data_IF_529360862049
#
_entry.id   IF_529360862049
#
_cell.length_a   1.000
_cell.length_b   1.000
_cell.length_c   1.000
_cell.angle_alpha   90.00
_cell.angle_beta   90.00
_cell.angle_gamma   90.00
#
_symmetry.space_group_name_H-M   'P 1'
#
loop_
_entity.id
_entity.type
_entity.pdbx_description
1 polymer ?
#
# COMPACT_ATOMS: atom_id res chain seq x y z
N UNK A 1 31.04 -43.91 -18.17
CA UNK A 1 30.21 -43.55 -17.63
C UNK A 1 29.26 -41.77 -17.92
N UNK A 2 27.89 -42.33 -17.70
CA UNK A 2 26.79 -41.65 -18.95
C UNK A 2 26.88 -40.45 -17.73
N UNK A 3 26.77 -39.37 -18.10
CA UNK A 3 26.39 -38.21 -17.01
C UNK A 3 24.74 -38.38 -17.11
N UNK A 4 24.45 -38.80 -15.72
CA UNK A 4 22.79 -38.12 -15.80
C UNK A 4 22.54 -37.09 -15.32
N UNK A 5 21.87 -36.20 -16.88
CA UNK A 5 21.28 -34.79 -16.29
C UNK A 5 20.20 -35.40 -15.71
N UNK A 6 19.59 -35.20 -14.60
CA UNK A 6 18.80 -34.62 -13.68
C UNK A 6 17.87 -33.93 -14.76
N UNK A 7 16.46 -33.79 -14.96
CA UNK A 7 15.90 -33.46 -15.47
C UNK A 7 15.09 -32.18 -14.04
N UNK A 8 15.35 -30.89 -14.15
CA UNK A 8 14.73 -30.71 -13.09
C UNK A 8 13.63 -30.83 -12.62
N UNK A 9 13.48 -31.03 -11.34
CA UNK A 9 11.97 -31.07 -10.81
C UNK A 9 10.92 -30.45 -10.98
N UNK A 10 9.94 -31.10 -11.62
CA UNK A 10 8.61 -30.09 -11.95
C UNK A 10 8.12 -29.40 -10.51
N UNK A 11 8.87 -28.30 -10.61
CA UNK A 11 8.92 -27.20 -9.28
C UNK A 11 7.80 -26.61 -9.71
N UNK A 12 6.41 -26.16 -8.60
CA UNK A 12 5.09 -25.25 -9.04
C UNK A 12 5.55 -24.33 -9.14
N UNK A 13 4.22 -23.75 -9.49
CA UNK A 13 4.81 -22.06 -9.55
C UNK A 13 5.03 -21.41 -8.73
N UNK A 14 5.94 -20.26 -8.68
CA UNK A 14 6.06 -19.44 -7.71
C UNK A 14 6.83 -20.22 -6.57
N UNK A 15 7.50 -21.39 -6.70
CA UNK A 15 8.46 -22.15 -5.28
C UNK A 15 9.86 -21.90 -6.06
N UNK A 16 10.49 -21.30 -6.40
CA UNK A 16 11.83 -21.16 -7.04
C UNK A 16 12.27 -19.37 -7.35
N UNK A 17 12.86 -18.64 -6.32
CA UNK A 17 13.11 -17.16 -6.42
C UNK A 17 13.95 -16.96 -7.53
N UNK A 18 14.55 -17.84 -8.41
CA UNK A 18 15.50 -17.17 -9.80
C UNK A 18 14.89 -18.29 -10.93
N UNK A 19 13.98 -19.32 -10.45
CA UNK A 19 13.75 -19.87 -12.27
C UNK A 19 12.25 -20.20 -11.83
N UNK A 20 11.62 -20.05 -12.93
CA UNK A 20 10.07 -20.62 -13.01
C UNK A 20 9.97 -21.69 -13.34
N UNK A 21 8.16 -22.56 -12.88
CA UNK A 21 8.42 -23.89 -13.35
C UNK A 21 8.53 -24.41 -14.66
N UNK A 22 8.95 -23.31 -15.61
CA UNK A 22 9.26 -23.93 -17.27
C UNK A 22 10.23 -23.67 -17.18
N UNK A 23 11.30 -23.75 -16.18
CA UNK A 23 12.70 -23.55 -15.74
C UNK A 23 13.60 -22.18 -16.83
N UNK A 24 12.57 -21.21 -16.76
CA UNK A 24 12.91 -19.65 -17.56
C UNK A 24 13.61 -19.12 -16.39
N UNK A 25 14.56 -18.20 -16.38
CA UNK A 25 15.02 -16.77 -15.41
C UNK A 25 13.79 -16.06 -15.19
N UNK A 26 13.70 -16.06 -13.57
CA UNK A 26 12.91 -15.52 -13.45
C UNK A 26 13.14 -13.24 -13.03
N UNK A 27 12.20 -12.73 -13.83
CA UNK A 27 12.51 -11.88 -13.77
C UNK A 27 12.74 -11.17 -11.82
N UNK A 28 13.53 -10.26 -11.94
CA UNK A 28 13.98 -9.52 -10.74
C UNK A 28 14.01 -8.06 -11.22
N UNK A 29 14.24 -6.63 -10.08
CA UNK A 29 13.40 -5.61 -10.07
C UNK A 29 14.31 -4.81 -8.69
N UNK A 30 15.49 -3.98 -9.71
CA UNK A 30 16.40 -3.19 -8.76
C UNK A 30 15.79 -1.68 -8.16
N UNK A 31 15.70 -1.43 -6.83
CA UNK A 31 15.68 -0.58 -6.27
C UNK A 31 16.06 0.62 -7.29
N UNK A 32 15.50 1.67 -8.11
CA UNK A 32 16.48 2.23 -9.35
C UNK A 32 16.08 3.65 -9.07
N UNK A 33 14.77 3.95 -8.36
CA UNK A 33 13.77 5.42 -7.97
C UNK A 33 13.71 5.64 -6.82
N UNK A 34 14.20 5.05 -5.36
CA UNK A 34 13.16 5.33 -4.84
C UNK A 34 12.67 7.04 -4.15
N UNK A 35 11.40 6.67 -4.40
CA UNK A 35 9.87 7.69 -4.16
C UNK A 35 9.29 7.63 -2.54
N UNK A 36 8.93 6.43 -2.53
CA UNK A 36 7.94 6.31 -1.48
C UNK A 36 8.65 5.06 -0.30
N UNK A 37 8.75 6.12 0.77
CA UNK A 37 9.27 4.88 2.45
C UNK A 37 7.33 4.82 2.81
N UNK A 38 6.99 3.36 2.96
CA UNK A 38 5.78 2.81 3.38
C UNK A 38 5.83 2.74 5.37
N UNK A 39 5.29 2.60 6.23
CA UNK A 39 5.14 2.53 7.47
C UNK A 39 4.12 1.66 7.36
N UNK A 40 3.62 0.66 7.95
CA UNK A 40 2.59 0.05 8.45
C UNK A 40 2.58 0.41 9.79
N UNK A 41 1.04 0.94 10.29
CA UNK A 41 1.25 1.05 11.44
C UNK A 41 0.96 0.61 12.77
N UNK A 42 0.78 -1.00 12.01
CA UNK A 42 0.06 -1.67 12.98
C UNK A 42 -1.38 -2.68 12.34
N UNK A 43 -1.28 -3.79 12.50
CA UNK A 43 -2.27 -4.59 11.50
C UNK A 43 -3.82 -4.51 12.15
N UNK A 44 -3.98 -3.92 13.84
CA UNK A 44 -5.31 -3.66 14.31
C UNK A 44 -5.87 -2.42 13.70
N UNK A 45 -7.21 -2.97 13.14
CA UNK A 45 -8.41 -1.95 12.40
C UNK A 45 -9.58 -1.80 13.34
N UNK A 46 -9.65 -0.72 13.23
CA UNK A 46 -11.95 -0.46 13.75
C UNK A 46 -12.81 -1.77 13.16
N UNK A 47 -12.45 -2.23 12.14
CA UNK A 47 -13.44 -2.92 11.03
C UNK A 47 -12.65 -4.21 10.87
N UNK A 48 -13.40 -5.46 9.69
CA UNK A 48 -12.66 -6.51 9.72
C UNK A 48 -13.78 -6.39 7.95
N UNK A 49 -12.92 -6.32 7.23
CA UNK A 49 -13.53 -6.28 5.45
C UNK A 49 -13.65 -7.46 4.88
N UNK A 50 -14.25 -7.75 4.24
CA UNK A 50 -14.61 -9.22 3.76
C UNK A 50 -13.07 -9.76 2.93
N UNK A 51 -12.55 -8.83 2.29
CA UNK A 51 -11.19 -9.19 1.57
C UNK A 51 -10.23 -8.41 1.94
N UNK A 52 -10.13 -7.80 3.20
CA UNK A 52 -8.72 -7.60 3.55
C UNK A 52 -7.03 -8.51 3.02
N UNK A 53 -6.27 -7.91 2.54
CA UNK A 53 -5.28 -8.45 1.55
C UNK A 53 -4.09 -8.49 3.12
N UNK A 54 -4.41 -7.91 4.05
CA UNK A 54 -3.23 -7.82 5.18
C UNK A 54 -4.18 -8.24 6.55
N UNK A 55 -5.13 -8.86 6.44
CA UNK A 55 -6.12 -9.87 7.45
C UNK A 55 -6.40 -8.46 8.66
N UNK A 56 -6.54 -7.09 8.00
CA UNK A 56 -6.72 -6.37 9.21
C UNK A 56 -7.57 -6.91 10.14
N UNK A 57 -7.79 -6.53 11.60
CA UNK A 57 -9.37 -6.86 12.06
C UNK A 57 -8.99 -5.99 13.54
N UNK A 58 -9.57 -6.05 14.21
CA UNK A 58 -9.74 -5.70 15.79
C UNK A 58 -8.77 -6.50 16.44
N UNK A 59 -8.76 -7.82 15.93
CA UNK A 59 -8.01 -8.57 16.99
C UNK A 59 -6.63 -9.18 16.45
N UNK A 60 -6.25 -9.15 15.02
CA UNK A 60 -5.04 -9.21 14.67
C UNK A 60 -4.00 -8.25 14.64
N UNK A 61 -3.00 -8.68 16.03
CA UNK A 61 -2.01 -7.55 15.83
C UNK A 61 -0.53 -8.47 15.48
N UNK A 62 -0.20 -9.31 14.47
CA UNK A 62 0.68 -10.02 13.98
C UNK A 62 1.78 -8.73 13.58
N UNK A 63 1.24 -7.85 13.11
CA UNK A 63 2.45 -6.66 12.89
C UNK A 63 1.89 -5.20 14.28
N UNK A 64 2.78 -5.30 14.85
CA UNK A 64 2.43 -4.34 16.09
C UNK A 64 2.36 -2.97 15.92
N UNK A 65 2.36 -2.12 16.30
CA UNK A 65 2.54 -0.15 16.33
C UNK A 65 3.80 -0.11 16.19
N UNK A 66 3.87 0.47 14.91
CA UNK A 66 5.39 0.92 15.00
C UNK A 66 5.09 2.55 16.02
N UNK A 67 6.70 3.02 16.16
CA UNK A 67 6.67 4.06 16.74
C UNK A 67 7.20 5.61 16.25
N UNK A 68 7.02 6.41 16.87
CA UNK A 68 7.38 7.89 16.19
C UNK A 68 9.17 7.59 16.16
N UNK A 69 9.99 6.97 17.46
CA UNK A 69 11.05 7.18 17.66
C UNK A 69 11.64 6.22 16.22
N UNK A 70 10.85 4.93 16.05
CA UNK A 70 11.55 4.04 14.88
C UNK A 70 11.23 4.58 13.37
N UNK A 71 10.55 5.53 13.44
CA UNK A 71 10.02 5.96 12.14
C UNK A 71 11.14 7.42 12.34
N UNK A 72 11.47 8.22 13.05
CA UNK A 72 12.76 9.11 13.00
C UNK A 72 13.87 8.28 12.66
N UNK A 73 13.91 7.27 13.23
CA UNK A 73 15.54 6.28 12.97
C UNK A 73 15.53 6.32 11.31
N UNK A 74 14.31 5.72 10.69
CA UNK A 74 14.30 5.20 9.41
C UNK A 74 14.32 6.47 8.35
N UNK A 75 13.87 7.48 8.96
CA UNK A 75 14.38 9.12 8.72
C UNK A 75 15.43 9.85 8.32
N UNK A 76 16.26 9.00 9.59
CA UNK A 76 17.83 9.52 9.55
C UNK A 76 18.30 8.75 8.41
N UNK A 77 17.98 7.32 8.36
CA UNK A 77 18.44 6.37 7.37
C UNK A 77 18.41 7.49 6.28
N UNK A 78 17.06 7.49 5.22
CA UNK A 78 16.79 8.22 4.60
C UNK A 78 18.14 9.07 4.09
N UNK A 79 18.31 10.06 4.92
CA UNK A 79 19.47 11.11 4.74
C UNK A 79 20.56 10.75 4.75
N UNK A 80 21.32 10.08 5.79
CA UNK A 80 22.01 9.54 5.46
C UNK A 80 22.81 8.28 4.64
N UNK A 81 22.19 8.17 3.44
CA UNK A 81 22.34 7.50 2.33
C UNK A 81 21.86 8.37 1.25
N UNK A 82 21.60 9.67 1.55
CA UNK A 82 20.84 10.51 0.08
C UNK A 82 19.61 9.93 -0.37
N UNK A 83 19.05 9.34 -0.32
CA UNK A 83 17.68 8.41 -1.18
C UNK A 83 16.84 9.48 -1.18
N UNK A 84 16.51 9.75 -2.66
CA UNK A 84 15.22 10.62 -2.67
C UNK A 84 14.22 10.13 -2.70
N UNK A 85 13.91 10.42 -1.55
CA UNK A 85 12.43 10.31 -1.41
C UNK A 85 11.62 11.27 -0.94
N UNK A 86 10.70 11.19 -2.14
CA UNK A 86 9.87 12.66 -1.61
C UNK A 86 8.48 12.42 -0.65
N UNK A 87 7.85 11.05 -0.53
CA UNK A 87 6.77 10.96 0.08
C UNK A 87 6.79 9.50 1.32
N UNK A 88 6.54 10.20 2.40
CA UNK A 88 6.50 9.07 3.33
C UNK A 88 4.73 8.47 3.64
N UNK A 89 4.91 7.11 3.34
CA UNK A 89 3.19 6.61 3.16
C UNK A 89 3.23 5.80 4.64
N UNK A 90 1.56 6.04 5.16
CA UNK A 90 0.79 5.49 6.55
C UNK A 90 0.27 4.46 5.64
N UNK A 91 0.19 3.22 6.10
CA UNK A 91 -0.44 2.05 6.38
C UNK A 91 -1.06 1.27 7.30
N UNK A 92 -1.82 0.03 7.06
CA UNK A 92 -1.71 -0.70 7.81
C UNK A 92 -3.27 -1.37 8.09
N UNK A 93 -3.61 -1.80 9.67
CA UNK A 93 -5.28 -1.55 9.46
C UNK A 93 -5.86 -0.57 9.30
N UNK A 94 -5.89 -0.02 10.22
CA UNK A 94 -6.64 1.85 10.46
C UNK A 94 -5.22 2.63 11.23
N UNK A 95 -4.60 3.34 10.50
CA UNK A 95 -3.62 4.12 10.42
C UNK A 95 -3.67 4.81 11.92
N UNK A 96 -4.86 5.41 12.27
CA UNK A 96 -5.45 6.39 13.51
C UNK A 96 -5.60 5.48 14.57
N UNK A 97 -5.35 4.29 14.55
CA UNK A 97 -5.60 3.37 15.71
C UNK A 97 -4.33 3.88 16.39
N UNK A 98 -3.35 3.46 15.42
CA UNK A 98 -1.87 4.06 16.50
C UNK A 98 -1.62 5.44 16.97
N UNK A 99 -2.01 5.39 18.25
CA UNK A 99 -1.75 6.50 19.43
C UNK A 99 -0.72 7.78 18.89
N UNK A 100 0.69 7.17 18.05
CA UNK A 100 1.74 7.99 17.91
C UNK A 100 1.48 8.36 16.36
N UNK A 101 0.52 8.26 15.59
CA UNK A 101 0.47 8.46 14.05
C UNK A 101 0.31 9.94 13.46
N UNK A 102 -0.29 10.77 14.54
CA UNK A 102 0.47 12.45 14.35
C UNK A 102 1.78 12.96 15.03
N UNK A 103 2.61 11.78 15.56
CA UNK A 103 3.96 12.23 15.96
C UNK A 103 4.72 11.88 14.50
N UNK A 104 4.48 10.45 14.10
CA UNK A 104 4.65 10.06 13.06
C UNK A 104 4.71 10.99 11.76
N UNK A 105 4.00 11.81 11.44
CA UNK A 105 3.23 12.43 10.05
C UNK A 105 4.10 13.64 10.34
N UNK A 106 4.29 14.20 11.62
CA UNK A 106 5.01 15.23 11.97
C UNK A 106 6.47 15.63 11.84
N UNK A 107 7.52 14.00 11.93
CA UNK A 107 8.17 13.59 11.81
C UNK A 107 8.61 13.70 10.39
N UNK A 108 7.88 13.08 9.94
CA UNK A 108 7.87 12.99 8.35
C UNK A 108 7.66 14.24 7.60
N UNK A 109 7.18 15.02 8.07
CA UNK A 109 7.01 16.67 7.70
C UNK A 109 8.52 17.51 8.22
N UNK A 110 8.61 17.37 9.43
CA UNK A 110 9.80 17.94 9.75
C UNK A 110 11.00 17.68 8.99
N UNK A 111 11.22 16.31 8.65
CA UNK A 111 12.21 15.78 7.82
C UNK A 111 11.90 16.40 6.14
N UNK A 112 11.24 17.16 5.48
CA UNK A 112 10.84 17.74 4.48
C UNK A 112 10.43 16.68 3.38
N UNK A 113 9.72 16.17 3.88
CA UNK A 113 8.51 14.85 2.97
C UNK A 113 7.26 15.19 2.85
N UNK A 114 6.87 15.03 1.61
CA UNK A 114 5.23 15.18 1.58
C UNK A 114 4.72 13.88 2.38
N UNK A 115 3.01 13.78 2.71
CA UNK A 115 2.60 12.68 3.51
C UNK A 115 1.14 12.22 3.05
N UNK A 116 1.42 10.81 2.58
CA UNK A 116 0.10 10.35 2.58
C UNK A 116 -0.23 9.61 3.57
N UNK A 117 -1.38 9.27 3.86
CA UNK A 117 -2.02 8.36 4.98
C UNK A 117 -3.33 7.66 4.45
N UNK A 118 -3.32 6.26 4.38
CA UNK A 118 -4.26 6.09 4.25
C UNK A 118 -4.72 4.93 5.26
N UNK A 119 -6.11 5.38 5.05
CA UNK A 119 -7.35 5.54 6.10
C UNK A 119 -8.82 5.18 5.47
N UNK A 120 -9.51 4.68 6.45
CA UNK A 120 -10.95 4.16 6.46
C UNK A 120 -11.90 6.03 6.87
N UNK A 121 -11.02 6.66 7.21
CA UNK A 121 -12.05 7.50 7.54
C UNK A 121 -13.15 7.60 8.54
N UNK A 122 -13.07 6.71 9.24
CA UNK A 122 -13.91 6.28 10.39
C UNK A 122 -13.78 6.97 11.83
N UNK A 123 -14.63 6.37 12.54
CA UNK A 123 -14.57 6.52 14.04
C UNK A 123 -13.03 7.09 14.67
N UNK A 124 -11.98 6.17 14.21
CA UNK A 124 -10.59 6.39 14.94
C UNK A 124 -10.15 7.47 14.57
N UNK A 125 -10.08 8.42 13.47
CA UNK A 125 -9.60 9.36 12.88
C UNK A 125 -10.81 10.40 13.65
N UNK A 126 -11.95 10.15 13.72
CA UNK A 126 -12.85 11.18 14.15
C UNK A 126 -12.53 11.22 15.69
N UNK A 127 -12.01 10.61 16.28
CA UNK A 127 -11.85 11.09 17.63
C UNK A 127 -11.19 12.35 18.14
N UNK A 128 -11.70 12.82 18.93
CA UNK A 128 -11.36 14.41 19.24
C UNK A 128 -9.45 15.03 19.17
N UNK A 129 -9.05 14.11 19.84
CA UNK A 129 -7.52 13.99 19.85
C UNK A 129 -6.36 14.24 17.87
N UNK A 130 -6.94 12.97 17.14
CA UNK A 130 -6.65 13.06 15.98
C UNK A 130 -7.32 14.16 15.11
N UNK A 131 -8.18 14.27 15.15
CA UNK A 131 -8.36 15.99 14.58
C UNK A 131 -7.95 16.99 15.09
N UNK A 132 -8.04 16.98 16.31
CA UNK A 132 -7.02 17.93 16.77
C UNK A 132 -5.72 18.36 16.55
N UNK A 133 -4.98 16.91 16.48
CA UNK A 133 -3.53 16.79 15.80
C UNK A 133 -3.48 16.72 14.47
N UNK A 134 -3.97 16.35 13.81
CA UNK A 134 -3.95 17.01 11.77
C UNK A 134 -4.62 18.01 11.52
N UNK A 135 -5.51 19.04 12.59
CA UNK A 135 -5.33 20.85 12.66
C UNK A 135 -4.61 21.23 13.07
N UNK A 136 -3.81 20.66 13.92
CA UNK A 136 -2.20 21.17 14.18
C UNK A 136 -1.52 21.37 13.36
N UNK A 137 -1.16 20.11 12.97
CA UNK A 137 -0.34 19.63 11.73
C UNK A 137 -0.28 21.05 10.48
N UNK A 138 -2.05 20.77 10.06
CA UNK A 138 -2.22 21.82 8.97
C UNK A 138 -2.08 23.14 9.04
N UNK A 139 -1.74 23.73 10.39
CA UNK A 139 -1.18 25.03 10.23
C UNK A 139 0.12 24.96 9.58
N UNK A 140 0.98 24.33 9.28
CA UNK A 140 2.00 24.61 8.76
C UNK A 140 2.81 23.24 7.06
N UNK A 141 1.59 22.49 7.53
CA UNK A 141 2.30 21.56 6.28
C UNK A 141 0.53 21.38 5.40
N UNK A 142 -0.89 22.10 5.56
CA UNK A 142 -1.45 21.21 4.86
C UNK A 142 -1.97 20.92 4.22
N UNK A 143 -0.72 21.74 2.26
CA UNK A 143 -0.26 21.26 1.39
C UNK A 143 0.50 20.16 1.00
N UNK A 144 1.41 19.41 2.25
CA UNK A 144 2.04 18.54 2.08
C UNK A 144 1.06 17.19 3.14
N UNK A 145 0.06 17.19 3.09
CA UNK A 145 -0.78 15.94 3.67
C UNK A 145 -1.56 15.41 2.45
N UNK A 146 -1.62 14.58 1.76
CA UNK A 146 -3.13 13.61 1.65
C UNK A 146 -3.50 12.60 2.12
N UNK A 147 -5.15 12.40 2.35
CA UNK A 147 -5.27 11.61 2.84
C UNK A 147 -5.96 10.68 1.80
N UNK A 148 -5.68 9.05 1.94
CA UNK A 148 -6.04 8.52 0.64
C UNK A 148 -7.18 7.74 1.26
N UNK A 149 -8.86 7.77 1.11
CA UNK A 149 -9.90 7.24 1.82
C UNK A 149 -10.01 5.96 1.03
N UNK A 150 -10.30 5.29 2.13
CA UNK A 150 -10.83 3.65 1.16
C UNK A 150 -12.42 3.91 1.10
N UNK A 151 -13.19 3.64 0.04
CA UNK A 151 -13.80 3.64 -0.29
C UNK A 151 -14.17 2.75 -1.47
N UNK A 152 -14.58 1.63 -1.12
CA UNK A 152 -14.32 0.19 -2.14
C UNK A 152 -15.12 0.10 -3.28
N UNK A 153 -16.32 0.81 -2.81
CA UNK A 153 -17.45 1.12 -4.03
C UNK A 153 -18.12 2.67 -3.94
N UNK A 154 -18.60 3.15 -4.57
CA UNK A 154 -19.07 4.30 -4.76
C UNK A 154 -20.82 4.14 -4.49
N UNK A 155 -21.39 3.01 -4.20
CA UNK A 155 -22.94 2.83 -3.74
C UNK A 155 -22.78 2.21 -2.21
N UNK A 156 -23.65 2.75 -1.34
CA UNK A 156 -23.56 2.41 -0.06
C UNK A 156 -23.71 0.47 0.12
N UNK A 157 -24.49 0.03 -0.89
CA UNK A 157 -24.29 -1.49 -0.50
C UNK A 157 -23.46 -2.36 -0.89
N UNK A 158 -22.92 -1.95 -1.51
CA UNK A 158 -21.49 -2.76 -2.09
C UNK A 158 -20.35 -2.06 -1.21
N UNK A 159 -20.18 -1.04 -1.24
CA UNK A 159 -18.93 -0.66 -0.02
C UNK A 159 -19.26 -1.23 1.82
N UNK A 160 -20.61 -1.37 2.23
CA UNK A 160 -21.11 -1.97 3.05
C UNK A 160 -21.28 -3.44 3.21
N UNK A 161 -21.34 -4.12 1.90
CA UNK A 161 -20.65 -4.98 1.86
C UNK A 161 -19.53 -5.70 2.21
N UNK A 162 -18.54 -4.94 1.56
CA UNK A 162 -17.35 -5.39 2.00
C UNK A 162 -16.77 -4.90 3.39
N UNK A 163 -16.93 -4.11 3.78
CA UNK A 163 -16.53 -3.20 4.66
C UNK A 163 -17.68 -2.96 6.35
N UNK A 164 -18.45 -3.75 6.21
CA UNK A 164 -19.47 -3.79 7.37
C UNK A 164 -20.60 -3.17 7.22
N UNK A 165 -21.95 -3.34 7.41
CA UNK A 165 -23.07 -2.11 7.71
C UNK A 165 -22.68 -1.28 8.31
N UNK A 166 -23.20 0.05 7.51
CA UNK A 166 -22.83 1.65 8.50
C UNK A 166 -21.61 1.95 7.72
N UNK A 167 -20.54 1.35 7.28
CA UNK A 167 -19.53 1.87 7.21
C UNK A 167 -19.27 3.02 6.28
N UNK A 168 -20.24 2.82 5.18
CA UNK A 168 -20.20 4.17 3.88
C UNK A 168 -20.81 5.30 4.30
N UNK A 169 -21.54 5.66 4.86
CA UNK A 169 -22.06 6.51 6.12
C UNK A 169 -20.95 7.22 7.09
N UNK A 170 -20.50 6.48 7.79
CA UNK A 170 -19.02 6.74 8.97
C UNK A 170 -17.85 7.62 7.87
N UNK A 171 -17.73 6.66 6.77
CA UNK A 171 -16.19 6.91 5.72
C UNK A 171 -17.03 8.28 5.08
N UNK A 172 -18.48 8.68 4.56
CA UNK A 172 -18.41 9.57 4.29
C UNK A 172 -18.77 11.14 5.22
N UNK A 173 -18.78 10.52 6.49
CA UNK A 173 -18.88 11.83 7.56
C UNK A 173 -17.64 11.90 7.67
N UNK A 174 -16.65 11.17 7.85
CA UNK A 174 -15.00 11.51 8.12
C UNK A 174 -14.73 12.38 6.84
N UNK A 175 -14.78 12.42 5.13
CA UNK A 175 -14.53 12.66 3.68
C UNK A 175 -15.11 13.79 4.21
N UNK A 176 -16.11 14.47 4.87
CA UNK A 176 -17.04 15.83 4.69
C UNK A 176 -15.95 16.25 5.77
N UNK A 177 -15.84 15.85 6.67
CA UNK A 177 -15.01 16.37 7.60
C UNK A 177 -13.72 17.14 7.20
N UNK A 178 -12.64 16.42 6.21
CA UNK A 178 -11.95 16.58 5.70
C UNK A 178 -11.72 17.73 4.78
N UNK A 179 -13.00 17.70 3.79
CA UNK A 179 -12.92 18.46 2.74
C UNK A 179 -13.70 20.09 3.63
N UNK A 180 -14.45 20.21 4.84
CA UNK A 180 -14.83 21.50 5.69
C UNK A 180 -13.17 22.14 6.30
N UNK A 181 -12.04 21.25 6.56
CA UNK A 181 -11.12 21.59 7.12
C UNK A 181 -10.17 22.19 6.03
N UNK A 182 -10.31 21.51 4.51
CA UNK A 182 -9.43 21.91 3.45
C UNK A 182 -8.58 21.09 2.92
N UNK A 183 -8.56 19.63 3.87
CA UNK A 183 -7.47 18.46 3.66
C UNK A 183 -7.33 18.18 1.75
N UNK A 184 -6.34 17.68 1.53
CA UNK A 184 -6.05 16.65 0.19
C UNK A 184 -6.90 15.80 0.44
N UNK A 185 -7.87 15.54 -0.41
CA UNK A 185 -8.11 13.53 -0.11
C UNK A 185 -8.14 13.16 -1.82
N UNK A 186 -7.47 11.67 -1.66
CA UNK A 186 -7.59 10.53 -3.08
C UNK A 186 -8.50 9.53 -2.43
N UNK A 187 -8.93 8.87 -3.29
CA UNK A 187 -9.66 7.57 -3.06
C UNK A 187 -9.04 6.41 -3.48
N UNK A 188 -9.15 5.21 -3.03
CA UNK A 188 -9.33 3.86 -2.89
C UNK A 188 -10.03 3.32 -3.13
N UNK A 189 -10.52 2.71 -4.51
CA UNK A 189 -11.64 1.40 -4.41
C UNK A 189 -11.12 0.74 -4.85
N UNK A 190 -12.46 -0.40 -5.86
CA UNK A 190 -12.01 -1.72 -5.66
C UNK A 190 -13.21 -2.01 -7.47
N UNK A 191 -12.23 -3.09 -8.41
CA UNK A 191 -12.91 -3.20 -9.60
C UNK A 191 -13.52 -5.05 -9.30
N UNK A 192 -14.40 -5.15 -7.82
CA UNK A 192 -14.76 -6.55 -7.74
C UNK A 192 -15.98 -7.32 -8.17
N UNK A 193 -16.86 -6.15 -8.55
CA UNK A 193 -18.11 -6.38 -8.41
C UNK A 193 -18.69 -6.75 -10.13
N UNK A 194 -17.15 -6.93 -10.77
CA UNK A 194 -17.67 -7.13 -12.64
C UNK A 194 -18.06 -5.83 -13.32
N UNK A 195 -17.94 -4.50 -13.19
CA UNK A 195 -18.26 -3.07 -13.38
C UNK A 195 -17.02 -3.17 -14.86
N UNK A 196 -17.28 -2.45 -15.30
CA UNK A 196 -15.93 -1.65 -16.00
C UNK A 196 -15.57 -0.60 -15.55
N UNK A 197 -14.46 0.26 -15.93
CA UNK A 197 -13.53 0.89 -15.43
C UNK A 197 -14.59 2.27 -15.38
N UNK A 198 -15.11 2.14 -16.51
CA UNK A 198 -15.48 3.69 -17.04
C UNK A 198 -16.95 3.44 -16.41
N UNK A 199 -17.52 2.46 -16.12
CA UNK A 199 -18.69 2.82 -14.99
C UNK A 199 -18.39 3.32 -13.41
N UNK A 200 -17.37 2.10 -13.19
CA UNK A 200 -16.84 2.62 -11.68
C UNK A 200 -16.41 4.35 -11.32
N UNK A 201 -15.86 4.84 -12.61
CA UNK A 201 -15.46 6.28 -12.73
C UNK A 201 -16.63 7.16 -12.42
N UNK A 202 -17.89 6.72 -13.67
CA UNK A 202 -18.99 7.40 -13.32
C UNK A 202 -19.45 7.75 -12.05
N UNK A 203 -19.47 6.16 -11.47
CA UNK A 203 -20.14 6.29 -10.35
C UNK A 203 -19.34 7.14 -9.59
N UNK A 204 -18.23 6.97 -9.11
CA UNK A 204 -17.37 7.79 -7.94
C UNK A 204 -17.54 9.01 -8.60
N UNK A 205 -17.43 10.17 -9.95
CA UNK A 205 -17.81 11.11 -10.34
C UNK A 205 -18.96 11.59 -9.66
N UNK A 206 -20.37 10.98 -9.05
CA UNK A 206 -21.24 10.74 -8.85
C UNK A 206 -21.53 11.18 -7.63
N UNK A 207 -20.80 10.16 -6.76
CA UNK A 207 -20.25 9.93 -5.68
C UNK A 207 -19.98 11.89 -5.12
N UNK A 208 -19.08 12.20 -5.62
CA UNK A 208 -17.94 13.23 -5.47
C UNK A 208 -18.85 14.42 -5.69
N UNK A 209 -19.59 14.39 -6.70
CA UNK A 209 -20.49 15.77 -6.86
C UNK A 209 -21.76 16.13 -6.08
N UNK A 210 -22.15 14.47 -5.89
CA UNK A 210 -23.24 14.59 -4.26
C UNK A 210 -22.66 15.16 -3.39
N UNK A 211 -21.68 14.88 -2.97
CA UNK A 211 -21.08 15.42 -1.75
C UNK A 211 -19.77 16.61 -1.38
N UNK A 212 -19.88 17.17 -2.82
CA UNK A 212 -18.74 18.32 -3.17
C UNK A 212 -16.94 18.06 -2.41
N UNK A 213 -17.01 16.73 -3.33
CA UNK A 213 -15.59 16.27 -2.72
C UNK A 213 -14.55 17.16 -4.24
N UNK A 214 -13.79 17.45 -3.85
CA UNK A 214 -12.91 18.13 -5.13
C UNK A 214 -11.86 16.76 -5.34
N UNK A 215 -12.61 15.80 -6.02
CA UNK A 215 -11.20 14.53 -6.70
C UNK A 215 -11.92 14.67 -8.33
N UNK A 216 -10.83 14.17 -8.74
CA UNK A 216 -10.82 13.71 -9.82
C UNK A 216 -11.65 12.36 -10.49
N UNK A 217 -12.19 11.90 -10.52
CA UNK A 217 -12.69 10.37 -10.74
C UNK A 217 -12.02 9.94 -11.24
N UNK A 218 -11.05 10.95 -12.98
CA UNK A 218 -10.69 10.22 -14.16
C UNK A 218 -9.08 10.25 -13.97
N UNK A 219 -8.52 11.06 -12.97
CA UNK A 219 -7.61 10.92 -12.30
C UNK A 219 -6.79 9.43 -11.78
N UNK A 220 -6.12 8.76 -12.48
CA UNK A 220 -5.86 7.32 -11.63
C UNK A 220 -5.01 7.20 -10.41
N UNK A 221 -4.48 8.71 -10.18
CA UNK A 221 -3.63 8.88 -9.07
C UNK A 221 -4.45 8.99 -8.05
N UNK A 222 -6.00 10.10 -8.59
CA UNK A 222 -6.42 10.90 -7.27
C UNK A 222 -7.93 9.30 -7.16
N UNK A 223 -8.16 8.79 -8.07
CA UNK A 223 -9.10 7.54 -7.82
C UNK A 223 -8.70 6.54 -8.59
N UNK A 224 -7.53 5.78 -7.47
CA UNK A 224 -7.26 4.97 -7.44
C UNK A 224 -8.05 3.19 -7.40
N UNK A 225 -7.54 2.75 -8.82
CA UNK A 225 -9.04 1.32 -8.79
C UNK A 225 -8.10 0.07 -8.46
N UNK A 226 -8.03 -0.51 -7.49
CA UNK A 226 -7.73 -1.49 -7.17
C UNK A 226 -8.53 -2.97 -7.66
N UNK A 227 -7.74 -4.20 -8.15
CA UNK A 227 -8.01 -5.47 -8.75
C UNK A 227 -8.23 -6.34 -7.65
N UNK A 228 -8.95 -7.48 -7.74
CA UNK A 228 -9.20 -8.13 -6.79
C UNK A 228 -8.05 -9.13 -6.54
N UNK A 229 -7.47 -8.84 -5.34
CA UNK A 229 -6.18 -9.54 -4.80
C UNK A 229 -6.06 -11.17 -4.26
N UNK A 230 -6.82 -11.84 -5.25
CA UNK A 230 -6.73 -13.85 -5.10
C UNK A 230 -5.37 -13.92 -5.28
N UNK A 231 -4.57 -14.86 -4.23
CA UNK A 231 -3.15 -15.19 -4.25
C UNK A 231 -3.74 -16.84 -5.20
N UNK A 232 -4.86 -17.26 -5.22
CA UNK A 232 -5.16 -18.73 -6.10
C UNK A 232 -5.25 -18.55 -7.54
N UNK A 233 -5.56 -17.04 -8.09
CA UNK A 233 -5.72 -16.60 -9.60
C UNK A 233 -5.03 -17.56 -10.48
N UNK A 234 -4.98 -17.94 -11.37
CA UNK A 234 -4.02 -18.61 -11.84
C UNK A 234 -3.68 -17.63 -12.66
N UNK A 235 -2.32 -17.22 -13.22
CA UNK A 235 -1.28 -15.65 -13.66
C UNK A 235 -0.47 -16.39 -13.90
N UNK A 236 0.24 -16.28 -15.11
CA UNK A 236 1.78 -16.61 -15.53
C UNK A 236 3.05 -15.68 -14.52
N UNK A 237 4.33 -16.59 -14.77
CA UNK A 237 4.96 -16.13 -13.62
C UNK A 237 6.00 -15.09 -14.28
N UNK A 238 6.37 -14.23 -13.93
CA UNK A 238 6.90 -13.04 -15.32
C UNK A 238 8.90 -13.58 -15.01
N UNK A 239 9.18 -13.69 -16.41
CA UNK A 239 10.20 -14.02 -16.64
C UNK A 239 11.42 -12.75 -17.43
N UNK A 240 12.26 -12.82 -17.41
CA UNK A 240 13.43 -11.82 -17.58
C UNK A 240 13.04 -11.36 -19.16
N UNK A 241 11.78 -12.03 -20.13
CA UNK A 241 11.60 -12.09 -21.28
C UNK A 241 10.23 -11.19 -21.55
N UNK A 242 9.62 -11.06 -20.45
CA UNK A 242 8.64 -10.28 -20.59
C UNK A 242 8.52 -9.07 -20.32
N UNK A 243 9.42 -8.83 -19.92
CA UNK A 243 9.44 -7.25 -20.39
C UNK A 243 9.48 -6.81 -21.79
N UNK A 244 10.56 -6.99 -22.85
CA UNK A 244 10.10 -6.89 -24.08
C UNK A 244 9.27 -7.26 -24.76
N UNK A 245 8.47 -8.29 -24.29
CA UNK A 245 7.03 -9.29 -25.08
C UNK A 245 5.55 -7.79 -24.28
N UNK A 246 6.34 -7.51 -23.24
CA UNK A 246 4.96 -7.22 -22.72
C UNK A 246 5.15 -5.04 -23.28
N UNK A 247 6.31 -4.81 -23.44
CA UNK A 247 6.84 -3.50 -23.65
C UNK A 247 6.93 -2.44 -22.64
N UNK A 248 7.29 -3.61 -21.22
CA UNK A 248 7.47 -2.99 -20.26
C UNK A 248 8.66 -2.73 -19.70
N UNK A 249 9.02 -1.59 -18.64
CA UNK A 249 10.07 -1.65 -18.37
C UNK A 249 10.77 -1.99 -16.95
N UNK A 250 11.34 -2.81 -16.18
CA UNK A 250 11.45 -3.43 -14.64
C UNK A 250 11.16 -2.50 -13.76
N UNK A 251 11.43 -1.10 -14.08
CA UNK A 251 11.14 0.28 -13.48
C UNK A 251 10.11 0.44 -13.09
N UNK A 252 8.81 -0.10 -13.50
CA UNK A 252 7.10 0.34 -13.53
C UNK A 252 7.13 -0.34 -12.37
N UNK A 253 7.31 -1.77 -12.11
CA UNK A 253 7.04 -2.04 -10.92
C UNK A 253 6.90 -1.55 -9.23
N UNK A 254 6.38 -1.37 -8.19
CA UNK A 254 6.08 -0.67 -6.91
C UNK A 254 7.87 -1.01 -6.66
N UNK A 255 7.91 -1.87 -6.57
CA UNK A 255 9.29 -2.44 -5.79
C UNK A 255 10.52 -1.79 -6.39
N UNK A 256 10.78 -1.15 -7.63
CA UNK A 256 11.75 -0.10 -8.08
C UNK A 256 11.99 1.28 -7.56
N UNK A 257 10.56 1.71 -6.77
CA UNK A 257 10.54 3.16 -6.35
C UNK A 257 10.11 3.12 -4.87
N UNK A 258 9.48 1.95 -4.26
CA UNK A 258 9.65 2.10 -3.09
C UNK A 258 9.85 0.62 -2.06
N UNK A 259 9.75 0.70 -0.62
CA UNK A 259 9.94 0.33 0.59
C UNK A 259 8.90 0.17 1.77
N UNK A 260 8.21 -1.04 2.32
CA UNK A 260 7.85 -0.72 3.53
C UNK A 260 8.53 -1.28 4.50
N UNK A 261 8.12 -0.57 5.44
CA UNK A 261 8.95 -0.94 7.17
C UNK A 261 7.75 -1.63 7.76
N UNK A 262 7.59 -2.34 8.33
CA UNK A 262 6.88 -3.41 9.16
C UNK A 262 7.23 -3.57 10.99
N UNK A 263 6.35 -3.89 11.86
CA UNK A 263 6.95 -4.23 12.76
C UNK A 263 6.50 -5.31 13.37
N UNK A 264 6.81 -6.50 13.47
CA UNK A 264 6.49 -7.76 13.80
C UNK A 264 5.94 -8.06 15.22
N UNK A 265 4.77 -8.56 15.71
CA UNK A 265 4.89 -8.90 17.23
C UNK A 265 6.30 -9.56 17.69
N UNK A 266 6.73 -9.24 18.92
CA UNK A 266 7.84 -10.28 19.35
C UNK A 266 9.44 -9.39 18.75
N UNK A 267 9.05 -8.54 17.59
CA UNK A 267 10.45 -8.00 17.28
C UNK A 267 10.82 -6.89 18.28
N UNK A 268 12.57 -6.69 18.20
CA UNK A 268 12.89 -5.63 19.18
C UNK A 268 12.69 -4.87 18.14
N UNK A 269 13.44 -4.79 16.62
CA UNK A 269 13.25 -4.31 15.64
C UNK A 269 11.97 -4.08 14.64
N UNK A 270 11.98 -2.93 13.86
CA UNK A 270 11.27 -3.16 12.17
C UNK A 270 12.03 -3.72 11.57
N UNK A 271 11.26 -4.83 10.57
CA UNK A 271 11.96 -5.14 9.22
C UNK A 271 11.20 -4.01 8.18
N UNK A 272 12.40 -3.99 6.76
CA UNK A 272 12.05 -3.71 5.52
C UNK A 272 11.30 -4.56 5.01
N UNK A 273 10.92 -4.29 4.25
CA UNK A 273 9.95 -5.53 3.18
C UNK A 273 10.21 -4.34 0.97
N UNK A 274 10.20 -5.99 0.77
CA UNK A 274 9.89 -5.30 -0.89
C UNK A 274 8.95 -4.36 -1.04
N UNK A 275 7.90 -4.77 -0.75
CA UNK A 275 6.28 -3.75 -1.45
C UNK A 275 5.03 -4.21 0.25
N UNK A 276 4.15 -3.49 -0.51
CA UNK A 276 2.90 -3.12 0.47
C UNK A 276 2.12 -4.41 0.78
N UNK A 277 1.97 -5.22 -0.44
CA UNK A 277 1.16 -6.13 -0.67
C UNK A 277 1.51 -7.37 0.10
N UNK A 278 2.92 -7.62 0.64
CA UNK A 278 3.10 -9.01 1.26
C UNK A 278 3.70 -8.88 1.95
N UNK A 279 3.58 -8.20 3.79
CA UNK A 279 3.27 -7.76 4.74
C UNK A 279 4.49 -9.24 5.64
N UNK A 280 3.47 -10.34 5.25
CA UNK A 280 3.50 -11.85 5.99
C UNK A 280 4.51 -12.95 5.08
N UNK A 281 5.41 -12.68 3.57
CA UNK A 281 6.19 -13.59 3.45
C UNK A 281 7.16 -13.44 3.80
N UNK A 282 8.66 -14.21 4.02
CA UNK A 282 9.65 -13.54 4.85
C UNK A 282 10.47 -13.78 3.77
N UNK A 283 10.30 -14.50 2.69
CA UNK A 283 11.54 -13.85 0.99
C UNK A 283 11.50 -12.56 0.85
N UNK A 284 9.98 -11.64 0.99
CA UNK A 284 10.09 -10.65 0.31
C UNK A 284 10.64 -9.42 1.72
N UNK A 285 11.07 -9.93 2.68
CA UNK A 285 11.82 -9.36 4.13
C UNK A 285 13.09 -9.35 3.40
N UNK A 286 13.74 -8.07 3.57
CA UNK A 286 15.08 -7.18 3.38
C UNK A 286 16.10 -6.98 4.03
N UNK A 287 15.62 -7.01 5.52
CA UNK A 287 16.45 -6.69 6.58
C UNK A 287 15.78 -5.72 7.54
N UNK A 288 16.39 -4.88 8.56
CA UNK A 288 15.99 -4.38 9.31
C UNK A 288 16.64 -2.70 9.02
N UNK A 289 17.30 -2.33 8.07
CA UNK A 289 18.07 -1.24 7.68
C UNK A 289 17.73 -0.92 6.05
N UNK A 290 17.54 0.12 5.71
CA UNK A 290 17.34 0.63 4.51
C UNK A 290 18.59 -0.13 3.50
N UNK A 291 20.13 0.10 3.85
CA UNK A 291 21.24 -0.55 3.12
C UNK A 291 21.00 -1.70 3.18
N UNK A 292 20.21 -2.80 3.55
CA UNK A 292 20.14 -3.75 3.53
C UNK A 292 18.79 -4.19 2.16
N UNK A 293 18.00 -3.11 2.56
CA UNK A 293 16.67 -3.27 1.37
C UNK A 293 17.13 -2.84 0.29
N UNK A 294 18.51 -2.18 -0.34
CA UNK A 294 18.67 -1.94 -1.79
C UNK A 294 18.79 -2.91 -2.69
N UNK A 295 18.80 -4.38 -2.00
CA UNK A 295 19.11 -5.06 -2.76
C UNK A 295 17.84 -5.76 -4.09
N UNK A 296 18.11 -6.52 -4.77
CA UNK A 296 16.87 -6.81 -6.33
C UNK A 296 15.54 -7.51 -5.67
N UNK A 297 14.66 -7.07 -6.01
CA UNK A 297 13.53 -8.27 -5.46
C UNK A 297 12.71 -9.29 -6.58
N UNK A 298 13.04 -10.56 -6.14
CA UNK A 298 12.68 -11.32 -7.29
C UNK A 298 10.98 -11.25 -7.36
N UNK A 299 10.58 -11.35 -8.22
CA UNK A 299 9.29 -11.26 -8.91
C UNK A 299 8.27 -12.86 -8.67
N UNK A 300 8.63 -13.53 -7.47
CA UNK A 300 8.13 -14.80 -6.88
C UNK A 300 7.49 -14.68 -6.33
N UNK A 301 5.92 -14.07 -6.64
CA UNK A 301 4.56 -13.97 -5.89
C UNK A 301 3.39 -13.81 -6.77
N UNK A 302 2.05 -14.86 -7.14
CA UNK A 302 0.88 -14.10 -7.79
C UNK A 302 0.71 -12.34 -8.29
N UNK A 303 0.59 -12.02 -7.01
CA UNK A 303 0.05 -10.57 -7.08
C UNK A 303 1.77 -9.94 -7.66
N UNK A 304 2.73 -10.28 -8.13
CA UNK A 304 4.12 -9.61 -8.74
C UNK A 304 3.55 -9.64 -10.13
N UNK A 305 3.26 -10.55 -10.78
CA UNK A 305 2.01 -10.52 -12.01
C UNK A 305 0.96 -9.92 -12.58
N UNK A 306 0.05 -10.32 -11.27
CA UNK A 306 -1.47 -10.20 -11.34
C UNK A 306 -1.40 -8.53 -10.80
N UNK A 307 -1.01 -7.91 -10.27
CA UNK A 307 -1.16 -6.66 -9.72
C UNK A 307 -0.19 -6.03 -10.19
N UNK A 308 0.96 -5.48 -10.28
CA UNK A 308 2.37 -4.88 -10.66
C UNK A 308 2.50 -5.07 -12.13
N UNK A 309 2.90 -5.60 -12.39
CA UNK A 309 3.03 -6.12 -14.01
C UNK A 309 2.31 -6.44 -15.04
N UNK A 310 0.97 -7.45 -14.97
CA UNK A 310 -0.19 -6.91 -15.75
C UNK A 310 -1.33 -5.86 -15.85
N UNK A 311 -1.57 -6.03 -14.57
CA UNK A 311 -2.61 -5.23 -13.65
C UNK A 311 -2.20 -3.63 -13.60
N UNK A 312 -0.98 -3.11 -13.55
CA UNK A 312 -0.65 -1.67 -13.83
C UNK A 312 -0.95 -1.11 -12.66
N UNK A 313 -0.93 -1.26 -11.48
CA UNK A 313 -1.88 -0.57 -10.43
C UNK A 313 -0.55 -0.17 -9.31
N UNK A 314 -0.84 0.78 -9.11
CA UNK A 314 0.33 1.07 -7.83
C UNK A 314 -0.30 1.61 -6.39
N UNK A 315 0.31 1.47 -5.69
CA UNK A 315 0.02 2.16 -4.07
C UNK A 315 0.58 3.89 -4.00
N UNK A 316 1.89 3.77 -4.81
CA UNK A 316 2.19 5.20 -4.82
C UNK A 316 1.65 5.53 -5.83
N UNK A 317 0.86 7.16 -5.99
CA UNK A 317 1.19 7.72 -6.88
C UNK A 317 1.87 7.86 -8.29
#
# INVERSE_FOLDING_TARGET
MKDVVTSPANLGKFQDPDVTADGQTRASVALSHPETLWFNTGTLCNIECANCYIFSSPSNDALVYITESEVRDYLSQITERGWPISEIGFTGGEPFMNPEIIGMTRAALEAGHEVLILTNAMRPMMRKSMRAGLLDLAQDWRDRITLRISVDHWSEALHDEERGKGAFALTIEGMQWLRDNGFAMTVAGRTVWGESEAQSRDGYRSLYAEHGFDIDADDPAATVLFPEMDETAEVPEITTACWDILGKSPSEPMCASSRMVVKRKGAEKPAVLACTLLPYSPEFELGETLAEAERDVKLNHPHCAKFCVLGGASCSG
#
